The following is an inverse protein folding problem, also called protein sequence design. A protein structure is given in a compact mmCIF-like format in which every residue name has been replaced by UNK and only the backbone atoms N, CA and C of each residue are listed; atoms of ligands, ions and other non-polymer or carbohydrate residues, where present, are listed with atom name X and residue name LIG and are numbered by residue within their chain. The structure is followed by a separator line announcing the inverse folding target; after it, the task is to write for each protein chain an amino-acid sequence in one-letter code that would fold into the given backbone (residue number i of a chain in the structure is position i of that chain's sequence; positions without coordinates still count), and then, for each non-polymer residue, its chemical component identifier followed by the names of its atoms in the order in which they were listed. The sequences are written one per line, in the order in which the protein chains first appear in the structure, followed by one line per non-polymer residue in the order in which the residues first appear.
data_IF_735100615022
#
_entry.id   IF_735100615022
#
_cell.length_a   1.000
_cell.length_b   1.000
_cell.length_c   1.000
_cell.angle_alpha   90.00
_cell.angle_beta   90.00
_cell.angle_gamma   90.00
#
_symmetry.space_group_name_H-M   'P 1'
#
loop_
_entity.id
_entity.type
_entity.pdbx_description
1 polymer ?
#
# COMPACT_ATOMS: atom_id res chain seq x y z
N UNK A 1 42.49 -2.65 -63.51
CA UNK A 1 41.66 -1.81 -62.26
C UNK A 1 40.78 -3.23 -62.48
N UNK A 2 40.96 -3.74 -60.65
CA UNK A 2 39.66 -4.72 -60.51
C UNK A 2 38.55 -3.91 -59.92
N UNK A 3 37.39 -4.03 -60.29
CA UNK A 3 36.46 -3.85 -59.89
C UNK A 3 35.78 -4.39 -58.72
N UNK A 4 35.50 -4.35 -57.40
CA UNK A 4 35.36 -4.90 -56.43
C UNK A 4 33.86 -5.17 -56.32
N UNK A 5 33.31 -6.08 -56.66
CA UNK A 5 31.69 -6.26 -56.86
C UNK A 5 31.48 -6.42 -55.30
N UNK A 6 30.86 -5.46 -55.04
CA UNK A 6 30.71 -5.58 -53.33
C UNK A 6 29.03 -6.37 -53.15
N UNK A 7 29.42 -7.12 -52.00
CA UNK A 7 28.36 -8.47 -52.08
C UNK A 7 27.33 -7.64 -51.10
N UNK A 8 26.22 -7.55 -51.70
CA UNK A 8 25.27 -6.29 -51.02
C UNK A 8 24.41 -7.08 -49.83
N UNK A 9 24.49 -8.59 -50.45
CA UNK A 9 23.71 -9.13 -48.98
C UNK A 9 24.51 -9.38 -47.30
N UNK A 10 25.68 -9.15 -47.80
CA UNK A 10 26.37 -8.74 -46.03
C UNK A 10 26.03 -7.63 -45.37
N UNK A 11 26.15 -6.70 -46.41
CA UNK A 11 25.53 -5.51 -45.81
C UNK A 11 24.41 -4.97 -44.88
N UNK A 12 23.26 -5.85 -45.54
CA UNK A 12 21.95 -5.92 -45.01
C UNK A 12 21.98 -6.57 -43.75
N UNK A 13 23.04 -7.73 -43.72
CA UNK A 13 22.99 -8.52 -42.37
C UNK A 13 23.46 -7.52 -41.10
N UNK A 14 24.53 -6.88 -41.51
CA UNK A 14 24.98 -5.62 -40.68
C UNK A 14 24.34 -4.48 -40.19
N UNK A 15 23.53 -4.50 -41.35
CA UNK A 15 22.50 -3.28 -41.04
C UNK A 15 21.48 -3.79 -39.77
N UNK A 16 20.86 -5.09 -40.18
CA UNK A 16 19.99 -5.39 -39.18
C UNK A 16 20.75 -5.84 -38.13
N UNK A 17 21.54 -6.68 -37.83
CA UNK A 17 22.40 -6.45 -36.68
C UNK A 17 22.36 -5.71 -36.01
N UNK A 18 23.21 -4.43 -36.21
CA UNK A 18 23.13 -3.14 -35.46
C UNK A 18 21.61 -2.67 -35.35
N UNK A 19 20.86 -2.59 -35.53
CA UNK A 19 19.20 -2.22 -35.09
C UNK A 19 18.92 -3.03 -34.12
N UNK A 20 19.46 -4.31 -34.07
CA UNK A 20 19.16 -5.51 -33.00
C UNK A 20 19.60 -4.96 -31.88
N UNK A 21 21.10 -4.81 -31.56
CA UNK A 21 22.13 -4.27 -31.46
C UNK A 21 21.39 -2.62 -30.65
N UNK A 22 21.26 -1.77 -30.95
CA UNK A 22 20.76 -0.80 -30.67
C UNK A 22 19.21 -0.76 -30.04
N UNK A 23 18.19 -2.17 -30.50
CA UNK A 23 17.08 -1.97 -30.23
C UNK A 23 17.06 -2.77 -28.40
N UNK A 24 18.08 -3.74 -28.57
CA UNK A 24 18.35 -4.47 -26.61
C UNK A 24 19.36 -3.43 -26.55
N UNK A 25 20.05 -2.51 -26.69
CA UNK A 25 20.70 -1.34 -25.65
C UNK A 25 19.42 -0.63 -25.18
N UNK A 26 18.39 -0.06 -25.84
CA UNK A 26 17.42 0.93 -25.19
C UNK A 26 16.39 -0.17 -24.59
N UNK A 27 15.89 -1.50 -24.70
CA UNK A 27 15.56 -1.98 -23.86
C UNK A 27 15.96 -2.21 -22.56
N UNK A 28 17.29 -2.75 -22.24
CA UNK A 28 18.30 -2.74 -21.33
C UNK A 28 18.23 -1.37 -20.27
N UNK A 29 18.45 0.01 -20.97
CA UNK A 29 18.44 1.12 -20.36
C UNK A 29 17.28 1.51 -19.84
N UNK A 30 16.20 1.24 -20.52
CA UNK A 30 14.85 1.94 -19.89
C UNK A 30 14.30 0.49 -18.69
N UNK A 31 14.93 -0.69 -19.03
CA UNK A 31 14.63 -1.33 -18.07
C UNK A 31 15.32 -0.65 -16.68
N UNK A 32 16.70 -0.76 -16.72
CA UNK A 32 17.59 0.00 -15.73
C UNK A 32 17.78 0.84 -14.84
N UNK A 33 16.82 1.75 -15.88
CA UNK A 33 16.54 3.38 -15.71
C UNK A 33 15.25 3.37 -15.19
N UNK A 34 14.38 2.96 -14.93
CA UNK A 34 13.10 2.63 -14.50
C UNK A 34 13.34 2.81 -12.90
N UNK A 35 12.83 3.95 -12.58
CA UNK A 35 12.96 4.37 -11.01
C UNK A 35 12.22 2.98 -9.94
N UNK A 36 12.77 2.22 -9.18
CA UNK A 36 12.34 1.11 -8.38
C UNK A 36 11.27 2.37 -7.97
N UNK A 37 10.20 2.35 -7.52
CA UNK A 37 9.19 2.78 -6.78
C UNK A 37 8.59 2.26 -5.40
N UNK A 38 9.40 2.85 -4.91
CA UNK A 38 9.32 2.78 -3.00
C UNK A 38 7.69 1.65 -2.98
N UNK A 39 8.47 1.28 -1.81
CA UNK A 39 7.12 0.30 -1.25
C UNK A 39 6.28 1.36 -0.37
N UNK A 40 4.85 1.18 -0.57
CA UNK A 40 3.93 1.73 0.52
C UNK A 40 4.62 1.67 2.26
N UNK A 41 4.76 1.06 2.69
CA UNK A 41 5.42 0.52 3.94
C UNK A 41 6.45 1.38 4.05
N UNK A 42 7.63 1.73 2.72
CA UNK A 42 9.04 2.64 2.90
C UNK A 42 8.65 3.78 2.90
N UNK A 43 7.52 4.47 2.70
CA UNK A 43 7.01 5.72 2.41
C UNK A 43 5.78 6.07 3.83
N UNK A 44 5.06 5.14 3.89
CA UNK A 44 4.03 5.59 5.35
C UNK A 44 4.52 4.58 6.64
N UNK A 45 4.28 5.17 7.52
CA UNK A 45 4.28 4.37 8.51
C UNK A 45 2.94 4.16 9.32
N UNK A 46 2.19 2.89 9.72
CA UNK A 46 0.62 2.70 9.92
C UNK A 46 1.26 2.35 11.54
N UNK A 47 0.51 2.65 12.31
CA UNK A 47 0.78 2.16 13.73
C UNK A 47 -0.67 1.84 14.49
N UNK A 48 -0.87 0.82 15.67
CA UNK A 48 -2.08 1.27 16.21
C UNK A 48 -1.77 2.47 17.03
N UNK A 49 -3.26 2.48 17.53
CA UNK A 49 -3.41 4.14 18.53
C UNK A 49 -4.13 3.32 19.68
N UNK A 50 -5.36 2.97 19.42
CA UNK A 50 -6.48 2.63 20.53
C UNK A 50 -7.64 1.77 19.66
N UNK A 51 -8.20 0.93 20.33
CA UNK A 51 -9.36 0.01 20.02
C UNK A 51 -10.38 0.22 20.77
N UNK A 52 -11.67 0.60 20.44
CA UNK A 52 -12.91 -0.31 20.80
C UNK A 52 -13.35 -1.57 20.67
N UNK A 53 -14.00 -1.96 21.51
CA UNK A 53 -14.38 -3.55 21.08
C UNK A 53 -14.97 -3.98 22.33
N UNK A 54 -16.20 -5.21 22.15
CA UNK A 54 -16.69 -6.27 23.06
C UNK A 54 -15.87 -7.49 23.09
N UNK A 55 -15.69 -8.52 23.87
CA UNK A 55 -15.07 -9.51 24.10
C UNK A 55 -16.04 -10.75 24.06
N UNK A 56 -16.14 -11.45 23.25
CA UNK A 56 -16.46 -12.70 23.44
C UNK A 56 -16.59 -13.74 24.34
N UNK A 57 -16.80 -13.89 25.69
CA UNK A 57 -16.50 -14.66 26.84
C UNK A 57 -16.15 -16.40 26.37
N UNK A 58 -17.04 -16.59 25.32
CA UNK A 58 -17.39 -17.96 25.08
C UNK A 58 -16.42 -19.04 23.56
N UNK A 59 -16.18 -17.79 23.05
CA UNK A 59 -15.39 -18.07 21.28
C UNK A 59 -13.75 -18.00 21.46
N UNK A 60 -13.28 -17.10 22.40
CA UNK A 60 -12.14 -16.21 22.44
C UNK A 60 -11.86 -15.71 20.89
N UNK A 61 -12.85 -14.39 20.83
CA UNK A 61 -13.39 -13.57 19.88
C UNK A 61 -13.56 -12.05 20.28
N UNK A 62 -13.33 -11.58 19.55
CA UNK A 62 -13.27 -9.94 19.96
C UNK A 62 -13.75 -8.89 18.52
N UNK A 63 -15.37 -8.49 19.03
CA UNK A 63 -15.80 -7.57 18.13
C UNK A 63 -14.96 -6.60 18.21
N UNK A 64 -14.24 -5.69 17.35
CA UNK A 64 -13.53 -4.53 17.15
C UNK A 64 -14.57 -3.54 16.08
N UNK A 65 -15.51 -2.66 16.97
CA UNK A 65 -16.54 -1.54 16.75
C UNK A 65 -15.02 -0.25 16.07
N UNK A 66 -14.12 0.21 16.71
CA UNK A 66 -13.19 1.42 16.33
C UNK A 66 -11.81 0.76 16.78
N UNK A 67 -11.11 1.71 14.87
CA UNK A 67 -10.07 1.23 15.53
C UNK A 67 -9.29 2.34 15.06
N UNK A 68 -8.43 2.94 16.16
CA UNK A 68 -6.99 4.20 16.10
C UNK A 68 -6.49 3.96 15.24
N UNK A 69 -5.80 4.22 14.34
CA UNK A 69 -4.80 4.50 13.54
C UNK A 69 -3.93 5.84 13.46
N UNK A 70 -2.07 5.61 13.53
CA UNK A 70 -1.45 6.46 13.35
C UNK A 70 -0.79 6.46 12.00
N UNK A 71 -0.59 7.27 11.42
CA UNK A 71 -0.22 7.16 10.07
C UNK A 71 0.70 8.80 10.02
N UNK A 72 1.96 8.11 9.76
CA UNK A 72 3.18 9.13 9.17
C UNK A 72 3.82 8.53 7.82
N UNK A 73 4.32 10.00 7.22
CA UNK A 73 4.81 10.12 6.13
C UNK A 73 6.56 10.15 6.50
N UNK A 74 7.03 9.13 5.87
CA UNK A 74 8.41 8.95 6.50
C UNK A 74 9.53 9.35 5.45
N UNK A 75 9.09 8.97 4.27
CA UNK A 75 10.39 9.62 3.56
C UNK A 75 9.91 10.72 2.64
N UNK A 76 9.03 11.18 2.48
CA UNK A 76 8.57 12.57 1.58
C UNK A 76 7.07 12.78 2.13
N UNK A 77 6.94 13.61 1.38
CA UNK A 77 5.39 14.30 1.51
C UNK A 77 4.44 13.47 0.71
N UNK A 78 3.58 12.79 1.62
CA UNK A 78 2.55 11.91 0.84
C UNK A 78 1.04 12.31 0.32
N UNK A 79 0.82 11.92 -0.64
CA UNK A 79 -0.23 12.83 -1.06
C UNK A 79 -1.12 10.93 -1.78
N UNK A 80 -2.65 11.58 -2.01
CA UNK A 80 -3.46 10.78 -2.40
C UNK A 80 -3.43 9.30 -1.22
N UNK A 81 -3.13 9.27 -0.29
CA UNK A 81 -3.37 7.77 0.36
C UNK A 81 -4.69 6.98 0.88
N UNK A 82 -4.50 5.93 0.45
CA UNK A 82 -5.44 5.32 0.08
C UNK A 82 -5.39 4.14 1.41
N UNK A 83 -6.69 3.94 2.07
CA UNK A 83 -6.70 3.13 3.47
C UNK A 83 -7.82 2.43 3.35
N UNK A 84 -7.42 1.09 2.86
CA UNK A 84 -9.14 -0.02 2.72
C UNK A 84 -9.03 -1.21 3.98
N UNK A 85 -9.97 -1.74 4.52
CA UNK A 85 -10.16 -2.66 5.62
C UNK A 85 -10.62 -3.82 4.60
N UNK A 86 -9.88 -4.98 4.88
CA UNK A 86 -10.25 -6.25 4.11
C UNK A 86 -11.96 -6.75 4.55
N UNK A 87 -11.47 -6.53 6.23
CA UNK A 87 -13.14 -6.97 6.62
C UNK A 87 -14.19 -6.24 7.76
N UNK A 88 -14.00 -4.89 7.36
CA UNK A 88 -14.66 -4.00 7.60
C UNK A 88 -15.57 -3.12 6.82
N UNK A 89 -16.60 -3.29 6.79
CA UNK A 89 -17.40 -1.36 6.32
C UNK A 89 -16.62 -0.23 7.01
N UNK A 90 -15.72 0.23 6.10
CA UNK A 90 -15.65 1.38 6.98
C UNK A 90 -16.40 2.64 7.15
N UNK A 91 -17.03 2.90 8.03
CA UNK A 91 -17.57 3.74 8.15
C UNK A 91 -16.49 5.19 8.65
N UNK A 92 -16.37 6.52 8.73
CA UNK A 92 -15.48 7.41 9.22
C UNK A 92 -15.82 8.98 9.30
N UNK A 93 -14.98 10.06 9.39
CA UNK A 93 -15.45 11.09 9.91
C UNK A 93 -16.23 11.42 8.55
N UNK A 94 -17.90 12.21 8.86
CA UNK A 94 -18.69 11.95 7.79
C UNK A 94 -18.81 13.01 6.52
N UNK A 95 -17.16 13.20 6.59
CA UNK A 95 -16.91 14.50 5.57
C UNK A 95 -15.90 14.08 3.92
N UNK A 96 -15.76 12.64 4.65
CA UNK A 96 -15.24 11.36 3.20
C UNK A 96 -15.38 10.46 2.79
N UNK A 97 -16.55 9.87 3.66
CA UNK A 97 -17.20 8.38 3.16
C UNK A 97 -19.13 8.49 2.82
N UNK A 98 -18.94 8.64 1.86
CA UNK A 98 -20.21 8.12 0.92
C UNK A 98 -20.85 6.56 0.76
N UNK A 99 -20.22 5.46 0.78
CA UNK A 99 -20.42 4.11 0.78
C UNK A 99 -20.12 3.31 1.74
N UNK A 100 -20.39 2.38 2.26
CA UNK A 100 -19.83 1.29 2.49
C UNK A 100 -18.45 0.34 1.42
N UNK A 101 -17.36 -0.07 2.14
CA UNK A 101 -16.70 -0.58 1.46
C UNK A 101 -15.79 0.57 1.10
N UNK A 102 -15.49 1.87 0.54
CA UNK A 102 -14.96 2.48 0.61
C UNK A 102 -13.74 2.64 0.64
N UNK A 103 -12.61 3.12 0.51
CA UNK A 103 -11.35 3.03 0.75
C UNK A 103 -11.45 4.83 1.21
N UNK A 104 -10.54 4.97 2.56
CA UNK A 104 -10.34 6.14 3.11
C UNK A 104 -9.37 6.68 2.51
N UNK A 105 -9.54 8.06 2.23
CA UNK A 105 -8.63 8.66 1.26
C UNK A 105 -8.13 10.28 2.01
N UNK A 106 -6.82 9.65 2.20
CA UNK A 106 -6.34 11.23 2.86
C UNK A 106 -5.78 12.17 2.05
N UNK A 107 -6.18 13.06 1.20
CA UNK A 107 -5.30 13.80 0.33
C UNK A 107 -4.05 14.38 0.61
N UNK A 108 -3.81 14.46 1.34
CA UNK A 108 -1.96 15.43 1.49
C UNK A 108 -1.79 14.62 3.38
N UNK A 109 -0.17 14.56 3.24
CA UNK A 109 0.41 14.28 4.55
C UNK A 109 1.73 14.82 3.99
N UNK A 110 1.96 15.69 5.43
CA UNK A 110 3.54 16.37 5.35
C UNK A 110 4.45 15.18 5.87
N UNK A 111 5.62 15.17 5.15
CA UNK A 111 6.87 14.34 6.04
C UNK A 111 7.17 15.04 7.64
N UNK A 112 6.98 13.54 8.51
CA UNK A 112 6.98 13.10 9.55
C UNK A 112 5.68 14.07 10.40
N UNK A 113 4.45 14.71 9.45
CA UNK A 113 3.05 14.85 10.25
C UNK A 113 2.84 13.83 11.26
N UNK A 114 2.48 13.47 12.08
CA UNK A 114 1.34 12.33 12.62
C UNK A 114 -0.31 12.94 12.36
N UNK A 115 -0.72 11.93 11.39
CA UNK A 115 -2.20 11.94 11.89
C UNK A 115 -2.90 10.81 12.21
N UNK A 116 -3.61 11.03 13.49
CA UNK A 116 -4.62 10.46 14.35
C UNK A 116 -5.47 10.33 12.89
N UNK A 117 -6.19 8.28 13.27
CA UNK A 117 -7.07 8.07 12.22
C UNK A 117 -8.19 7.38 13.19
N UNK A 118 -9.22 8.16 13.29
CA UNK A 118 -10.28 6.60 13.51
C UNK A 118 -11.30 6.52 12.79
N UNK A 119 -11.26 5.15 12.61
CA UNK A 119 -12.35 3.69 11.69
C UNK A 119 -12.87 3.46 12.61
N UNK A 120 -14.45 3.97 12.41
CA UNK A 120 -15.56 2.82 12.47
C UNK A 120 -15.55 1.68 11.97
N UNK A 121 -15.54 0.22 12.58
CA UNK A 121 -15.82 -0.68 11.89
C UNK A 121 -17.42 -0.86 11.95
N UNK A 122 -17.81 -1.77 11.29
CA UNK A 122 -19.24 -2.34 11.39
C UNK A 122 -19.51 -3.86 12.53
N UNK A 123 -18.32 -3.56 13.85
CA UNK A 123 -18.33 -5.09 14.52
C UNK A 123 -17.35 -6.14 13.81
N UNK A 124 -16.65 -5.42 13.48
CA UNK A 124 -15.33 -6.47 12.52
C UNK A 124 -14.84 -7.71 13.93
N UNK A 125 -15.78 -8.86 13.84
CA UNK A 125 -15.21 -9.85 14.76
C UNK A 125 -13.99 -10.71 13.95
N UNK A 126 -13.17 -10.70 14.91
CA UNK A 126 -11.23 -10.92 15.22
C UNK A 126 -11.55 -12.34 16.05
N UNK A 127 -10.61 -13.29 16.05
CA UNK A 127 -9.61 -14.24 16.58
C UNK A 127 -8.84 -13.48 17.41
N UNK A 128 -9.05 -13.55 18.50
CA UNK A 128 -7.74 -13.17 20.03
C UNK A 128 -6.74 -14.85 20.30
N UNK A 129 -6.26 -14.30 19.30
CA UNK A 129 -4.96 -15.59 19.66
C UNK A 129 -3.94 -15.14 20.57
N UNK A 130 -2.88 -15.85 21.53
CA UNK A 130 -2.20 -15.58 22.34
C UNK A 130 -2.34 -14.03 22.71
N UNK A 131 -3.32 -13.33 22.98
CA UNK A 131 -3.48 -12.18 23.70
C UNK A 131 -3.63 -10.77 22.66
N UNK A 132 -3.87 -11.09 21.48
CA UNK A 132 -3.84 -10.74 20.24
C UNK A 132 -4.81 -10.46 19.54
N UNK A 133 -5.34 -9.73 18.37
CA UNK A 133 -6.20 -9.84 17.15
C UNK A 133 -5.24 -9.02 16.21
N UNK A 134 -5.53 -9.41 14.99
CA UNK A 134 -4.86 -8.88 13.41
C UNK A 134 -6.08 -8.29 12.82
N UNK A 135 -5.54 -7.15 12.17
CA UNK A 135 -6.54 -6.51 11.02
C UNK A 135 -5.52 -6.00 9.95
N UNK A 136 -6.34 -6.44 9.15
CA UNK A 136 -5.67 -6.56 7.57
C UNK A 136 -6.21 -5.32 6.86
N UNK A 137 -4.77 -4.20 6.68
CA UNK A 137 -5.04 -2.73 6.16
C UNK A 137 -4.64 -2.87 4.80
N UNK A 138 -4.81 -2.89 3.72
CA UNK A 138 -4.25 -1.99 2.80
C UNK A 138 -3.71 -0.88 2.68
N UNK A 139 -2.59 -0.42 1.97
CA UNK A 139 -2.27 1.03 1.98
C UNK A 139 -1.67 1.11 0.83
N UNK A 140 -1.98 2.51 0.32
CA UNK A 140 -1.11 2.92 -0.64
C UNK A 140 -1.17 4.77 -0.91
N UNK A 141 -0.25 5.17 -2.04
CA UNK A 141 -0.19 6.35 -1.85
C UNK A 141 0.36 6.36 -3.40
N UNK A 142 0.65 7.98 -4.10
CA UNK A 142 1.14 8.56 -5.33
C UNK A 142 2.13 8.29 -5.62
N UNK A 143 3.54 8.68 -4.42
CA UNK A 143 4.90 8.13 -4.84
C UNK A 143 5.15 7.01 -4.48
N UNK A 144 4.01 6.12 -3.47
CA UNK A 144 4.54 4.29 -3.72
C UNK A 144 3.59 3.84 -4.07
N UNK A 145 3.18 3.72 -5.15
CA UNK A 145 1.74 3.00 -5.93
C UNK A 145 1.53 1.96 -5.80
N UNK A 146 0.46 1.29 -5.40
CA UNK A 146 -0.13 -0.08 -5.40
C UNK A 146 -0.80 -0.41 -3.84
N UNK A 147 -1.24 -1.28 -3.73
CA UNK A 147 -2.16 -1.60 -2.18
C UNK A 147 -1.16 -2.26 -1.79
N UNK A 148 -0.43 -2.24 -0.24
CA UNK A 148 0.72 -2.87 0.41
C UNK A 148 -0.61 -3.58 1.54
N UNK A 149 -0.60 -4.55 1.92
CA UNK A 149 -0.99 -5.41 2.90
C UNK A 149 -0.30 -5.01 4.23
N UNK A 150 -0.80 -4.59 5.11
CA UNK A 150 0.02 -4.28 6.38
C UNK A 150 -0.98 -4.81 7.48
N UNK A 151 -0.08 -5.78 8.34
CA UNK A 151 -1.15 -6.14 9.17
C UNK A 151 -1.24 -5.55 10.58
N UNK A 152 -2.02 -5.01 11.14
CA UNK A 152 -2.00 -4.43 12.15
C UNK A 152 -2.43 -5.10 13.47
N UNK A 153 -1.50 -5.65 14.61
CA UNK A 153 -1.76 -6.11 15.62
C UNK A 153 -2.53 -5.19 16.64
N UNK A 154 -3.53 -5.84 17.12
CA UNK A 154 -4.00 -5.14 18.05
C UNK A 154 -4.27 -5.94 19.82
N UNK A 155 -3.53 -5.69 20.51
CA UNK A 155 -3.28 -6.15 21.97
C UNK A 155 -4.54 -6.21 23.13
N UNK A 156 -5.06 -7.43 23.42
CA UNK A 156 -5.75 -7.24 24.63
C UNK A 156 -6.11 -5.99 25.13
N UNK A 157 -5.28 -5.54 25.67
CA UNK A 157 -5.02 -4.73 26.65
C UNK A 157 -5.30 -3.38 26.28
N UNK A 158 -5.00 -3.06 25.09
CA UNK A 158 -5.55 -1.66 23.72
C UNK A 158 -6.78 -1.82 23.67
N UNK A 159 -7.49 -2.82 23.83
CA UNK A 159 -9.17 -2.87 23.37
C UNK A 159 -9.77 -2.12 24.95
N UNK A 160 -10.03 -0.69 24.73
CA UNK A 160 -11.37 -0.18 25.55
C UNK A 160 -12.57 -1.19 25.33
N UNK A 161 -13.53 -1.83 26.37
CA UNK A 161 -14.67 -2.40 26.32
C UNK A 161 -15.53 -1.11 26.61
N UNK A 162 -16.66 -1.13 25.86
CA UNK A 162 -17.85 -0.11 26.14
C UNK A 162 -18.75 -0.84 27.28
N UNK A 163 -19.21 0.47 28.39
CA UNK A 163 -20.10 -0.80 29.23
C UNK A 163 -21.30 -0.34 28.34
#
# INVERSE_FOLDING_TARGET
MSKRKRNSKNTYFWIFAAILLIMTVVIVVIIYKSPVLPKPSEYLSVSHSKSLGKFYSNTNEVQITHLGLDIIAIAGDAHSIVIQIDEGRIVGPSNLIDQPGNPIVIPFLSKGEKLPLEIDLQGCILPLESGKCIVHIYIGCSEAPGPEEILIEILKEDIVSFP
#
